data_IF_995462765448
#
_entry.id   IF_995462765448
#
_cell.length_a   1.000
_cell.length_b   1.000
_cell.length_c   1.000
_cell.angle_alpha   90.00
_cell.angle_beta   90.00
_cell.angle_gamma   90.00
#
_symmetry.space_group_name_H-M   'P 1'
#
loop_
_entity.id
_entity.type
_entity.pdbx_description
1 polymer ?
#
# COMPACT_ATOMS: atom_id res chain seq x y z
N UNK A 1 -32.64 9.40 -65.15
CA UNK A 1 -32.73 9.67 -63.59
C UNK A 1 -32.42 9.01 -62.38
N UNK A 2 -32.81 7.57 -62.40
CA UNK A 2 -32.17 6.95 -61.36
C UNK A 2 -31.62 6.43 -60.85
N UNK A 3 -30.25 6.26 -62.12
CA UNK A 3 -29.08 6.11 -61.94
C UNK A 3 -28.18 7.06 -61.62
N UNK A 4 -27.91 7.99 -61.72
CA UNK A 4 -27.75 9.29 -60.43
C UNK A 4 -27.88 9.28 -59.08
N UNK A 5 -28.82 9.20 -58.86
CA UNK A 5 -29.50 8.97 -57.46
C UNK A 5 -28.91 7.66 -56.71
N UNK A 6 -28.80 6.62 -57.08
CA UNK A 6 -28.59 5.70 -56.60
C UNK A 6 -26.71 5.55 -56.05
N UNK A 7 -26.19 6.13 -56.86
CA UNK A 7 -24.57 6.95 -56.89
C UNK A 7 -23.82 7.70 -55.50
N UNK A 8 -25.22 8.77 -55.70
CA UNK A 8 -25.25 9.68 -54.63
C UNK A 8 -25.49 9.09 -53.26
N UNK A 9 -26.52 8.21 -53.25
CA UNK A 9 -26.64 7.51 -51.97
C UNK A 9 -25.83 6.18 -51.40
N UNK A 10 -24.94 5.63 -52.44
CA UNK A 10 -23.69 4.87 -51.87
C UNK A 10 -22.87 6.02 -51.19
N UNK A 11 -22.55 6.80 -52.01
CA UNK A 11 -21.41 7.31 -51.80
C UNK A 11 -21.70 8.21 -50.19
N UNK A 12 -22.60 8.64 -50.06
CA UNK A 12 -23.35 9.13 -48.42
C UNK A 12 -23.33 8.27 -47.54
N UNK A 13 -23.46 7.16 -47.83
CA UNK A 13 -23.55 5.62 -47.06
C UNK A 13 -22.26 5.37 -46.31
N UNK A 14 -21.53 5.74 -47.70
CA UNK A 14 -19.70 5.18 -47.43
C UNK A 14 -19.10 6.24 -46.45
N UNK A 15 -19.32 7.57 -46.52
CA UNK A 15 -18.87 8.46 -45.87
C UNK A 15 -20.06 8.34 -44.52
N UNK A 16 -20.92 7.74 -44.06
CA UNK A 16 -21.41 7.84 -42.67
C UNK A 16 -20.63 6.27 -42.11
N UNK A 17 -20.08 5.46 -43.23
CA UNK A 17 -19.85 4.13 -42.27
C UNK A 17 -18.30 4.70 -41.64
N UNK A 18 -17.77 5.52 -42.45
CA UNK A 18 -16.49 5.99 -42.48
C UNK A 18 -16.37 6.58 -40.72
N UNK A 19 -17.10 7.71 -40.99
CA UNK A 19 -17.79 8.49 -39.93
C UNK A 19 -18.25 7.77 -38.33
N UNK A 20 -18.88 6.34 -38.95
CA UNK A 20 -19.23 5.80 -37.29
C UNK A 20 -17.60 4.97 -37.22
N UNK A 21 -16.88 4.23 -37.98
CA UNK A 21 -15.64 3.59 -37.74
C UNK A 21 -14.54 4.84 -37.06
N UNK A 22 -14.92 6.12 -37.16
CA UNK A 22 -14.06 6.76 -36.73
C UNK A 22 -14.31 7.09 -35.26
N UNK A 23 -15.70 7.43 -34.98
CA UNK A 23 -16.46 7.13 -33.90
C UNK A 23 -16.71 5.98 -32.79
N UNK A 24 -16.21 4.87 -33.61
CA UNK A 24 -16.39 3.67 -32.74
C UNK A 24 -14.43 3.54 -32.31
N UNK A 25 -13.67 3.96 -33.16
CA UNK A 25 -12.23 4.11 -32.61
C UNK A 25 -12.43 5.06 -31.54
N UNK A 26 -13.05 6.34 -31.53
CA UNK A 26 -12.68 6.99 -30.80
C UNK A 26 -13.46 6.56 -28.91
N UNK A 27 -14.60 5.83 -29.17
CA UNK A 27 -15.41 5.42 -27.83
C UNK A 27 -14.23 4.30 -27.02
N UNK A 28 -13.96 3.56 -28.27
CA UNK A 28 -13.13 2.29 -27.75
C UNK A 28 -11.97 2.63 -27.07
N UNK A 29 -11.20 4.21 -27.86
CA UNK A 29 -10.02 4.33 -26.60
C UNK A 29 -10.48 4.95 -25.58
N UNK A 30 -11.63 5.82 -25.16
CA UNK A 30 -12.06 6.30 -24.46
C UNK A 30 -12.55 5.54 -23.43
N UNK A 31 -13.08 3.90 -23.77
CA UNK A 31 -13.55 2.92 -22.76
C UNK A 31 -11.94 2.33 -22.00
N UNK A 32 -10.99 2.00 -23.07
CA UNK A 32 -9.70 1.87 -22.44
C UNK A 32 -9.38 2.62 -21.28
N UNK A 33 -9.35 4.15 -21.37
CA UNK A 33 -8.68 4.87 -20.92
C UNK A 33 -9.55 5.07 -19.47
N UNK A 34 -10.85 5.44 -19.87
CA UNK A 34 -11.68 4.72 -18.74
C UNK A 34 -10.99 3.30 -17.58
N UNK A 35 -10.81 2.33 -18.09
CA UNK A 35 -11.01 1.15 -17.67
C UNK A 35 -9.37 1.14 -16.78
N UNK A 36 -8.69 1.49 -17.99
CA UNK A 36 -7.00 2.02 -16.68
C UNK A 36 -6.97 2.62 -15.61
N UNK A 37 -7.68 3.85 -15.86
CA UNK A 37 -8.03 4.83 -15.01
C UNK A 37 -8.51 4.22 -13.69
N UNK A 38 -9.98 3.35 -13.93
CA UNK A 38 -10.87 2.57 -12.80
C UNK A 38 -9.66 1.80 -12.13
N UNK A 39 -8.84 0.88 -12.86
CA UNK A 39 -8.09 -0.17 -12.61
C UNK A 39 -7.04 0.31 -11.27
N UNK A 40 -6.54 1.40 -11.67
CA UNK A 40 -5.43 2.31 -10.97
C UNK A 40 -6.15 2.80 -9.48
N UNK A 41 -7.47 3.25 -9.92
CA UNK A 41 -7.76 3.84 -8.66
C UNK A 41 -8.59 2.57 -7.52
N UNK A 42 -8.99 1.54 -8.07
CA UNK A 42 -9.34 0.32 -6.97
C UNK A 42 -7.93 0.24 -6.32
N UNK A 43 -6.58 -0.01 -7.24
CA UNK A 43 -5.52 -0.55 -6.48
C UNK A 43 -5.14 0.69 -5.58
N UNK A 44 -5.06 1.74 -5.78
CA UNK A 44 -4.72 2.59 -4.72
C UNK A 44 -5.96 2.37 -3.33
N UNK A 45 -7.23 2.22 -3.89
CA UNK A 45 -7.88 2.05 -2.62
C UNK A 45 -7.58 1.04 -1.67
N UNK A 46 -7.21 -0.19 -2.55
CA UNK A 46 -6.83 -1.35 -2.07
C UNK A 46 -5.68 -1.32 -1.25
N UNK A 47 -4.64 -0.34 -1.50
CA UNK A 47 -3.43 -0.25 -0.97
C UNK A 47 -3.01 0.67 0.37
N UNK A 48 -4.48 2.03 0.36
CA UNK A 48 -4.69 2.55 1.06
C UNK A 48 -5.28 1.97 2.20
N UNK A 49 -6.28 1.44 1.76
CA UNK A 49 -7.18 -0.17 2.85
C UNK A 49 -6.23 -0.60 3.68
N UNK A 50 -5.42 -1.42 3.29
CA UNK A 50 -4.31 -2.00 3.64
C UNK A 50 -3.21 -1.43 4.57
N UNK A 51 -2.57 -0.38 3.93
CA UNK A 51 -2.47 0.68 5.17
C UNK A 51 -3.05 0.78 5.74
N UNK A 52 -3.89 1.58 6.20
CA UNK A 52 -4.92 1.72 7.01
C UNK A 52 -4.96 0.46 8.26
N UNK A 53 -5.35 -0.49 7.98
CA UNK A 53 -5.47 -1.56 8.76
C UNK A 53 -4.06 -2.08 9.32
N UNK A 54 -2.99 -1.85 8.29
CA UNK A 54 -1.81 -2.17 9.19
C UNK A 54 -1.21 -1.36 10.27
N UNK A 55 -1.55 0.10 9.71
CA UNK A 55 -1.69 1.35 10.49
C UNK A 55 -2.03 1.17 12.34
N UNK A 56 -3.58 0.61 12.16
CA UNK A 56 -4.34 0.50 13.38
C UNK A 56 -3.73 -1.27 14.13
N UNK A 57 -3.19 -1.98 13.41
CA UNK A 57 -2.74 -3.20 13.92
C UNK A 57 -1.03 -2.41 14.80
N UNK A 58 -0.42 -1.93 14.36
CA UNK A 58 0.97 -1.30 14.63
C UNK A 58 0.63 -0.01 15.72
N UNK A 59 -0.72 1.06 15.88
CA UNK A 59 -0.93 1.73 16.97
C UNK A 59 -1.45 1.13 18.03
N UNK A 60 -2.30 -0.12 17.58
CA UNK A 60 -2.79 -0.85 18.98
C UNK A 60 -1.61 -1.41 20.18
N UNK A 61 -0.71 -2.07 19.07
CA UNK A 61 0.68 -2.75 19.43
C UNK A 61 1.23 -1.66 20.36
N UNK A 62 1.74 -0.82 19.56
CA UNK A 62 2.65 0.43 20.32
C UNK A 62 1.81 1.17 21.91
N UNK A 63 0.63 1.19 21.38
CA UNK A 63 -0.12 1.31 22.62
C UNK A 63 0.10 0.22 24.00
N UNK A 64 -0.42 -0.68 23.68
CA UNK A 64 -0.25 -2.16 24.44
C UNK A 64 1.42 -1.71 25.52
N UNK A 65 2.77 -1.72 24.43
CA UNK A 65 3.31 -1.75 25.05
C UNK A 65 3.87 -0.38 25.62
N UNK A 66 3.37 0.25 25.38
CA UNK A 66 3.58 1.45 26.07
C UNK A 66 2.73 1.99 27.62
N UNK A 67 1.63 0.90 27.45
CA UNK A 67 1.25 0.13 28.76
C UNK A 67 2.06 -0.49 29.68
N UNK A 68 2.57 -1.52 29.10
CA UNK A 68 3.44 -2.59 29.44
C UNK A 68 4.69 -1.36 30.10
N UNK A 69 5.17 -1.13 29.13
CA UNK A 69 6.38 -0.14 30.04
C UNK A 69 5.91 0.92 31.35
N UNK A 70 4.74 1.34 30.83
CA UNK A 70 4.46 2.25 32.32
C UNK A 70 4.11 1.24 33.30
N UNK A 71 3.73 0.29 33.35
CA UNK A 71 3.15 -0.64 34.66
C UNK A 71 4.77 -0.67 35.35
N UNK A 72 5.68 -1.59 34.68
CA UNK A 72 7.31 -1.70 34.71
C UNK A 72 7.92 -0.25 35.42
N UNK A 73 8.00 0.65 34.60
CA UNK A 73 8.49 2.00 34.91
C UNK A 73 7.58 2.10 37.03
N UNK A 74 6.26 2.22 36.73
CA UNK A 74 5.76 2.53 37.93
C UNK A 74 6.74 1.44 39.33
N UNK A 75 6.56 -0.14 39.01
CA UNK A 75 7.14 -0.66 39.54
C UNK A 75 8.48 -0.48 39.86
N UNK A 76 9.39 0.12 39.03
CA UNK A 76 10.89 0.33 39.61
C UNK A 76 10.77 1.52 40.50
N UNK A 77 9.43 2.26 39.89
CA UNK A 77 9.87 3.78 41.58
C UNK A 77 9.61 3.14 42.35
N UNK A 78 8.38 2.41 42.50
CA UNK A 78 7.94 1.94 44.56
C UNK A 78 8.78 1.54 44.48
N UNK A 79 9.57 0.28 43.97
CA UNK A 79 10.92 -0.43 44.69
C UNK A 79 11.93 0.56 44.75
N UNK A 80 12.25 1.29 44.04
CA UNK A 80 13.53 2.51 44.61
C UNK A 80 13.04 3.10 45.57
N UNK A 81 11.79 3.62 45.84
CA UNK A 81 11.32 4.35 47.05
C UNK A 81 11.05 3.28 48.22
N UNK A 82 11.11 2.57 47.96
CA UNK A 82 11.09 1.40 49.16
C UNK A 82 12.60 0.52 49.67
N UNK A 83 13.57 0.76 48.40
CA UNK A 83 14.75 0.91 48.92
C UNK A 83 15.79 1.90 49.27
N UNK A 84 15.26 2.88 48.84
CA UNK A 84 15.64 4.35 49.79
C UNK A 84 15.60 4.38 51.24
N UNK A 85 13.73 4.09 51.18
CA UNK A 85 13.52 4.15 52.87
C UNK A 85 14.04 3.16 53.64
N UNK A 86 14.69 1.88 52.98
CA UNK A 86 15.04 0.78 53.87
C UNK A 86 16.19 1.12 53.99
N UNK A 87 17.45 1.45 53.35
CA UNK A 87 18.72 2.33 53.26
C UNK A 87 18.45 3.59 54.25
N UNK A 88 17.72 4.75 54.44
CA UNK A 88 17.43 5.62 55.23
C UNK A 88 17.51 5.09 56.72
N UNK A 89 16.65 3.78 57.09
CA UNK A 89 16.26 2.99 58.17
C UNK A 89 17.66 2.72 58.53
N UNK A 90 18.16 1.45 57.77
CA UNK A 90 19.92 1.04 58.12
C UNK A 90 20.74 2.56 58.86
N UNK A 91 20.50 3.37 57.87
CA UNK A 91 21.30 4.76 58.51
C UNK A 91 21.05 5.28 59.58
N UNK A 92 19.95 5.33 60.37
CA UNK A 92 19.25 5.89 61.65
C UNK A 92 19.67 4.90 62.77
N UNK A 93 19.86 3.39 62.33
CA UNK A 93 19.95 2.56 63.29
C UNK A 93 21.64 2.83 63.20
N UNK A 94 22.27 2.72 62.47
CA UNK A 94 24.00 2.76 62.27
C UNK A 94 24.43 3.45 62.94
N UNK A 95 23.68 4.60 63.39
CA UNK A 95 24.12 6.02 64.16
C UNK A 95 23.51 5.56 65.43
N UNK A 96 22.55 5.12 65.66
CA UNK A 96 22.45 4.13 66.86
C UNK A 96 23.10 3.55 67.93
N UNK A 97 23.74 2.43 66.57
CA UNK A 97 24.99 1.33 66.93
C UNK A 97 25.82 2.24 67.87
N UNK A 98 26.55 3.13 66.67
CA UNK A 98 27.89 4.32 66.95
C UNK A 98 27.71 4.65 68.12
N UNK A 99 26.24 5.31 68.36
CA UNK A 99 26.28 6.18 69.94
C UNK A 99 26.30 4.59 70.83
N UNK A 100 25.62 3.59 70.76
CA UNK A 100 25.76 2.39 72.08
C UNK A 100 27.38 2.50 71.99
N UNK A 101 27.95 1.94 70.73
CA UNK A 101 29.53 1.85 70.86
C UNK A 101 30.32 2.97 71.53
N UNK A 102 30.49 3.85 70.99
CA UNK A 102 31.07 5.68 71.75
C UNK A 102 30.67 5.21 73.50
N UNK A 103 29.35 5.18 73.92
CA UNK A 103 29.05 4.53 75.39
C UNK A 103 30.03 3.25 75.93
N UNK A 104 29.62 2.43 75.10
CA UNK A 104 30.52 1.13 75.71
C UNK A 104 32.34 1.27 76.08
N UNK A 105 32.58 2.36 74.93
CA UNK A 105 33.69 2.94 74.93
C UNK A 105 34.04 3.37 76.24
N UNK A 106 33.54 4.39 76.80
CA UNK A 106 33.28 5.34 77.73
C UNK A 106 33.08 5.09 78.81
N UNK A 107 32.42 3.62 78.84
CA UNK A 107 31.89 3.23 80.43
C UNK A 107 33.34 1.71 80.47
N UNK A 108 33.98 1.52 79.25
CA UNK A 108 35.44 0.54 79.61
C UNK A 108 36.55 1.04 80.20
N UNK A 109 36.36 2.41 79.79
CA UNK A 109 37.65 3.75 79.88
C UNK A 109 37.71 4.34 81.47
N UNK A 110 36.65 4.32 81.71
CA UNK A 110 35.80 5.13 83.46
C UNK A 110 35.79 3.78 84.16
N UNK A 111 35.39 2.32 83.82
CA UNK A 111 35.03 1.60 84.99
C UNK A 111 36.59 1.19 85.58
N UNK A 112 36.46 1.17 86.96
CA UNK A 112 37.57 0.51 87.71
C UNK A 112 37.29 -0.66 88.33
N UNK A 113 36.07 -1.37 87.89
CA UNK A 113 35.62 -3.15 87.99
C UNK A 113 35.87 -3.48 86.94
N UNK A 114 36.37 -4.82 87.46
CA UNK A 114 36.34 -5.84 86.16
C UNK A 114 35.06 -6.25 85.91
N UNK A 115 34.16 -6.75 86.34
CA UNK A 115 33.04 -6.84 86.11
C UNK A 115 31.76 -5.66 84.59
N UNK A 116 32.29 -4.78 85.50
CA UNK A 116 31.72 -3.50 84.28
C UNK A 116 32.38 -3.81 83.30
N UNK A 117 33.54 -3.54 83.49
CA UNK A 117 35.20 -3.62 81.96
C UNK A 117 34.60 -4.79 81.40
N UNK A 118 34.52 -5.73 81.74
CA UNK A 118 33.63 -7.49 80.51
C UNK A 118 32.24 -6.76 80.41
N UNK A 119 31.46 -6.29 80.99
CA UNK A 119 30.06 -5.90 80.41
C UNK A 119 30.14 -4.92 79.23
N UNK A 120 31.20 -4.24 79.60
CA UNK A 120 31.64 -2.97 78.42
C UNK A 120 32.15 -3.50 77.03
N UNK A 121 33.03 -4.46 77.25
CA UNK A 121 33.80 -4.91 76.39
C UNK A 121 32.98 -5.68 75.20
N UNK A 122 31.96 -6.38 76.16
CA UNK A 122 30.80 -7.33 75.38
C UNK A 122 30.09 -6.85 74.69
N UNK A 123 29.19 -4.96 75.18
CA UNK A 123 28.63 -4.74 74.36
C UNK A 123 29.30 -4.11 73.27
N UNK A 124 30.79 -3.34 73.00
CA UNK A 124 31.32 -3.21 72.63
C UNK A 124 31.68 -4.01 71.24
N UNK A 125 31.47 -5.20 71.30
CA UNK A 125 31.71 -6.30 70.36
C UNK A 125 30.29 -6.70 69.77
N UNK A 126 29.49 -6.64 69.97
CA UNK A 126 27.86 -6.70 69.70
C UNK A 126 27.45 -5.42 68.64
N UNK A 127 28.46 -4.05 69.36
CA UNK A 127 27.74 -3.04 68.74
C UNK A 127 28.64 -3.07 67.20
N UNK A 128 30.03 -3.11 67.41
CA UNK A 128 30.92 -3.43 66.23
C UNK A 128 30.35 -4.42 65.12
N UNK A 129 30.09 -5.80 65.60
CA UNK A 129 29.67 -6.76 64.52
C UNK A 129 28.08 -5.80 64.08
N UNK A 130 27.17 -5.45 64.58
CA UNK A 130 25.54 -4.85 64.12
C UNK A 130 26.73 -3.51 62.94
N UNK A 131 27.36 -3.03 63.67
CA UNK A 131 28.14 -1.69 62.76
C UNK A 131 28.40 -2.50 61.50
N UNK A 132 29.33 -3.14 61.55
CA UNK A 132 29.72 -4.19 59.96
C UNK A 132 28.42 -4.27 59.16
N UNK A 133 27.56 -5.03 59.85
CA UNK A 133 25.98 -5.71 59.42
C UNK A 133 25.64 -4.67 58.46
N UNK A 134 25.00 -3.62 59.31
CA UNK A 134 24.46 -2.04 58.97
C UNK A 134 25.13 -1.66 57.40
N UNK A 135 26.34 -1.48 57.97
CA UNK A 135 27.45 -0.72 56.47
C UNK A 135 27.53 -1.73 55.54
N UNK A 136 27.51 -3.00 55.24
CA UNK A 136 27.19 -4.41 54.15
C UNK A 136 25.91 -3.77 53.75
N UNK A 137 24.68 -3.54 54.34
CA UNK A 137 23.32 -3.80 54.24
C UNK A 137 23.09 -2.09 54.12
N UNK A 138 23.53 -1.13 54.03
CA UNK A 138 23.56 0.09 53.57
C UNK A 138 24.24 0.51 51.86
N UNK A 139 25.61 -0.37 52.10
CA UNK A 139 26.00 -0.45 51.05
C UNK A 139 25.60 -1.24 49.32
N UNK A 140 24.78 -2.71 49.96
CA UNK A 140 23.83 -3.40 49.09
C UNK A 140 22.66 -2.65 48.22
N UNK A 141 21.87 -1.84 49.47
CA UNK A 141 20.48 -0.82 49.23
C UNK A 141 21.02 0.07 48.43
N UNK A 142 22.53 0.59 48.70
CA UNK A 142 23.17 2.16 47.86
C UNK A 142 22.81 1.49 46.52
N UNK A 143 23.63 0.04 46.41
CA UNK A 143 23.83 -0.59 45.06
C UNK A 143 22.61 -0.64 44.21
N UNK A 144 21.65 -1.12 45.15
CA UNK A 144 20.25 -1.88 44.53
C UNK A 144 19.25 -0.03 44.01
N UNK A 145 19.32 0.80 44.81
CA UNK A 145 18.48 2.02 44.36
C UNK A 145 19.41 2.64 42.80
N UNK A 146 21.07 2.55 42.90
CA UNK A 146 21.98 3.07 42.00
C UNK A 146 21.31 2.08 40.64
N UNK A 147 21.39 0.79 40.69
CA UNK A 147 20.50 0.10 39.83
C UNK A 147 19.12 0.28 39.25
N UNK A 148 18.09 0.94 40.06
CA UNK A 148 16.90 0.95 40.13
C UNK A 148 17.04 2.06 38.97
N UNK A 149 17.86 3.15 39.66
CA UNK A 149 18.12 5.02 38.75
C UNK A 149 18.60 4.29 37.35
N UNK A 150 19.41 3.52 37.20
CA UNK A 150 19.46 3.68 35.57
C UNK A 150 18.44 2.26 35.12
N UNK A 151 17.52 1.63 35.48
CA UNK A 151 16.68 0.74 34.65
C UNK A 151 15.42 2.24 34.78
N UNK A 152 15.13 3.34 35.35
CA UNK A 152 14.11 4.52 35.11
C UNK A 152 14.64 5.40 34.49
N UNK A 153 15.75 5.45 33.82
CA UNK A 153 16.36 6.16 32.40
C UNK A 153 16.03 5.26 31.18
N UNK A 154 16.19 3.97 31.12
CA UNK A 154 16.12 3.07 30.24
C UNK A 154 14.76 3.13 29.71
N UNK A 155 13.75 3.10 30.79
CA UNK A 155 12.12 2.84 30.37
C UNK A 155 11.82 4.34 30.13
N UNK A 156 12.41 6.05 30.49
CA UNK A 156 11.93 7.04 30.55
C UNK A 156 12.29 6.99 28.79
N UNK A 157 13.28 6.25 28.65
CA UNK A 157 13.93 6.44 26.87
C UNK A 157 13.05 5.97 26.03
N UNK A 158 12.70 4.23 26.63
CA UNK A 158 11.73 3.61 25.64
C UNK A 158 10.15 4.38 26.17
N UNK A 159 9.61 4.30 27.01
CA UNK A 159 8.29 5.20 26.47
C UNK A 159 8.40 6.90 25.98
N UNK A 160 9.59 7.35 26.17
CA UNK A 160 9.64 8.41 24.69
C UNK A 160 9.38 8.05 23.61
N UNK A 161 10.53 7.46 23.41
CA UNK A 161 9.95 6.31 22.12
C UNK A 161 8.67 6.09 21.11
N UNK A 162 8.16 5.33 22.18
CA UNK A 162 7.06 4.69 21.84
C UNK A 162 6.15 5.88 21.71
N UNK A 163 6.06 6.86 22.85
CA UNK A 163 5.36 7.60 22.57
C UNK A 163 4.86 8.36 21.11
N UNK A 164 7.03 8.23 20.41
CA UNK A 164 6.72 9.41 19.13
C UNK A 164 6.65 8.44 18.38
N UNK A 165 6.71 6.91 18.30
CA UNK A 165 6.20 6.60 17.44
C UNK A 165 4.73 6.59 16.96
N UNK A 166 4.13 6.57 18.39
CA UNK A 166 2.62 6.63 18.23
C UNK A 166 1.65 7.60 17.68
N UNK A 167 2.54 8.90 17.77
CA UNK A 167 2.42 10.37 17.68
C UNK A 167 2.57 10.00 15.86
N UNK A 168 3.62 9.85 15.44
CA UNK A 168 4.49 9.74 14.08
C UNK A 168 3.10 9.17 13.02
N UNK A 169 2.53 8.18 13.36
CA UNK A 169 1.78 6.97 13.42
C UNK A 169 0.55 7.65 13.27
N UNK A 170 -0.20 8.59 14.17
CA UNK A 170 -1.23 9.10 14.33
C UNK A 170 -1.38 9.90 13.57
N UNK A 171 -0.24 11.11 13.11
CA UNK A 171 -0.52 12.10 12.13
C UNK A 171 -0.31 11.70 10.74
N UNK A 172 -0.09 10.04 10.03
CA UNK A 172 -0.16 9.87 8.99
C UNK A 172 -1.48 9.17 8.96
N UNK A 173 -2.25 9.00 9.77
CA UNK A 173 -3.52 7.73 9.69
C UNK A 173 -4.82 9.15 8.87
N UNK A 174 -4.69 10.89 8.98
CA UNK A 174 -5.64 11.18 8.41
C UNK A 174 -5.09 11.03 6.44
N UNK A 175 -3.92 11.30 6.41
CA UNK A 175 -3.55 11.33 4.96
C UNK A 175 -3.82 9.80 3.96
N UNK A 176 -3.77 8.71 4.99
CA UNK A 176 -4.43 7.25 3.96
C UNK A 176 -5.76 7.60 4.23
N UNK A 177 -6.93 7.80 5.13
CA UNK A 177 -8.23 8.00 5.10
C UNK A 177 -8.51 9.12 3.66
N UNK A 178 -8.00 10.35 3.79
CA UNK A 178 -8.53 11.02 2.44
C UNK A 178 -8.23 10.40 1.18
N UNK A 179 -7.17 9.55 0.96
CA UNK A 179 -6.40 8.93 0.25
C UNK A 179 -7.41 7.86 -0.33
N UNK A 180 -8.39 7.32 0.68
CA UNK A 180 -9.12 5.96 0.34
C UNK A 180 -10.52 6.66 0.01
N UNK A 181 -10.69 7.83 0.95
CA UNK A 181 -11.77 8.24 0.24
C UNK A 181 -12.00 8.69 -1.04
N UNK A 182 -10.76 9.64 -1.48
CA UNK A 182 -10.78 10.02 -2.87
C UNK A 182 -10.41 9.36 -3.66
N UNK A 183 -9.97 7.60 -3.49
CA UNK A 183 -9.97 6.98 -4.56
C UNK A 183 -11.48 6.24 -4.85
N UNK A 184 -11.70 6.05 -3.49
CA UNK A 184 -13.02 5.01 -3.51
C UNK A 184 -14.27 5.88 -4.27
N UNK A 185 -13.92 7.30 -4.31
CA UNK A 185 -15.70 8.50 -4.74
C UNK A 185 -15.08 8.63 -6.45
N UNK A 186 -13.42 8.45 -6.76
CA UNK A 186 -13.05 8.10 -8.41
C UNK A 186 -13.53 7.01 -8.45
N UNK A 187 -13.12 6.04 -8.00
CA UNK A 187 -13.97 4.23 -8.58
C UNK A 187 -15.16 4.07 -8.95
N UNK A 188 -15.96 5.07 -8.36
CA UNK A 188 -17.21 5.12 -8.39
C UNK A 188 -17.65 5.97 -9.46
N UNK A 189 -16.92 7.12 -9.82
CA UNK A 189 -16.97 7.72 -11.13
C UNK A 189 -16.77 7.11 -12.34
N UNK A 190 -15.31 6.41 -12.07
CA UNK A 190 -15.16 5.91 -13.30
C UNK A 190 -15.83 4.59 -13.81
N UNK A 191 -16.60 3.95 -13.14
CA UNK A 191 -16.94 2.99 -13.30
C UNK A 191 -18.39 3.19 -13.99
N UNK A 192 -19.16 4.69 -13.38
CA UNK A 192 -20.53 5.15 -14.55
C UNK A 192 -20.07 5.49 -16.19
N UNK A 193 -18.67 6.39 -15.98
CA UNK A 193 -17.69 6.57 -17.05
C UNK A 193 -17.43 5.38 -17.95
N UNK A 194 -16.93 4.00 -17.41
CA UNK A 194 -16.63 2.94 -18.26
C UNK A 194 -17.74 2.64 -18.75
N UNK A 195 -19.11 2.45 -17.86
CA UNK A 195 -20.31 1.88 -18.74
C UNK A 195 -21.33 2.58 -19.91
N UNK A 196 -20.97 4.16 -19.74
CA UNK A 196 -21.07 5.00 -20.41
C UNK A 196 -20.80 4.75 -21.39
N UNK A 197 -19.32 4.52 -21.46
CA UNK A 197 -18.44 4.26 -22.95
C UNK A 197 -18.83 2.93 -23.80
N UNK A 198 -18.78 2.03 -22.62
CA UNK A 198 -19.21 0.63 -23.16
C UNK A 198 -20.81 0.91 -24.31
N UNK A 199 -21.56 1.73 -23.25
CA UNK A 199 -22.99 1.85 -24.18
C UNK A 199 -23.16 2.44 -25.19
N UNK A 200 -21.90 3.55 -25.64
CA UNK A 200 -21.33 4.18 -26.46
C UNK A 200 -20.59 3.42 -27.67
N UNK A 201 -19.83 2.41 -27.29
CA UNK A 201 -19.13 1.42 -28.30
C UNK A 201 -20.02 0.29 -28.81
N UNK A 202 -21.25 -0.21 -28.14
CA UNK A 202 -22.38 -1.10 -28.29
C UNK A 202 -23.57 -0.16 -29.33
N UNK A 203 -23.39 0.89 -29.02
CA UNK A 203 -24.67 1.49 -30.20
C UNK A 203 -23.85 2.24 -31.17
N UNK A 204 -22.40 2.50 -31.37
CA UNK A 204 -21.63 2.92 -32.91
C UNK A 204 -21.71 1.51 -33.36
N UNK A 205 -21.51 0.38 -32.87
CA UNK A 205 -21.63 -1.15 -33.10
C UNK A 205 -22.24 -1.65 -34.24
N UNK A 206 -23.79 -1.47 -33.40
CA UNK A 206 -24.83 -1.66 -34.10
C UNK A 206 -25.14 -0.70 -35.52
N UNK A 207 -24.90 0.65 -35.11
CA UNK A 207 -25.18 1.67 -36.35
C UNK A 207 -24.66 1.34 -37.50
N UNK A 208 -23.05 0.60 -37.87
CA UNK A 208 -22.28 0.56 -38.08
C UNK A 208 -22.53 -0.98 -39.54
N UNK A 209 -22.61 -1.58 -38.05
CA UNK A 209 -23.91 -3.08 -38.88
C UNK A 209 -24.87 -2.98 -40.00
N UNK A 210 -25.78 -1.70 -39.33
CA UNK A 210 -26.94 -1.77 -40.27
C UNK A 210 -26.86 -0.74 -41.35
N UNK A 211 -25.43 0.02 -40.99
CA UNK A 211 -25.01 0.58 -42.51
C UNK A 211 -23.97 -0.03 -43.60
N UNK A 212 -23.43 -1.02 -43.08
CA UNK A 212 -22.59 -1.83 -43.73
C UNK A 212 -23.72 -3.02 -44.81
N UNK A 213 -24.72 -3.21 -44.01
CA UNK A 213 -25.43 -4.79 -44.32
C UNK A 213 -26.50 -4.02 -45.56
N UNK A 214 -26.73 -2.43 -45.45
CA UNK A 214 -27.00 -1.42 -46.58
C UNK A 214 -26.14 -0.92 -47.80
N UNK A 215 -25.28 -0.56 -47.07
CA UNK A 215 -24.11 -0.64 -48.15
C UNK A 215 -23.75 -1.96 -49.08
N UNK A 216 -23.70 -3.43 -48.37
CA UNK A 216 -23.43 -4.44 -49.08
C UNK A 216 -24.88 -4.98 -50.04
N UNK A 217 -25.85 -4.81 -49.42
CA UNK A 217 -27.08 -4.71 -50.52
C UNK A 217 -27.06 -4.04 -51.89
N UNK A 218 -26.98 -2.72 -51.63
CA UNK A 218 -26.74 -1.74 -52.46
C UNK A 218 -25.43 -2.15 -53.71
N UNK A 219 -24.27 -2.74 -53.00
CA UNK A 219 -23.18 -2.94 -54.07
C UNK A 219 -23.84 -4.45 -54.93
N UNK A 220 -24.44 -5.30 -54.26
CA UNK A 220 -24.53 -6.56 -54.81
C UNK A 220 -25.94 -5.98 -56.02
N UNK A 221 -26.87 -5.29 -55.50
CA UNK A 221 -27.96 -4.63 -56.77
C UNK A 221 -27.02 -3.86 -58.15
N UNK A 222 -25.88 -3.12 -57.59
CA UNK A 222 -25.01 -2.48 -58.48
C UNK A 222 -24.86 -3.26 -59.00
N UNK A 223 -23.91 -4.62 -58.83
CA UNK A 223 -23.16 -5.53 -59.63
C UNK A 223 -24.03 -6.36 -60.63
N UNK A 224 -25.84 -6.66 -59.82
CA UNK A 224 -26.54 -7.35 -60.96
C UNK A 224 -26.47 -6.64 -61.77
N UNK A 225 -26.83 -5.56 -61.85
CA UNK A 225 -27.08 -4.60 -62.58
C UNK A 225 -26.09 -3.82 -64.14
N UNK A 226 -25.19 -4.51 -63.32
CA UNK A 226 -23.52 -4.07 -64.28
C UNK A 226 -23.67 -5.59 -65.24
N UNK A 227 -24.14 -6.20 -64.69
CA UNK A 227 -24.28 -7.77 -65.14
C UNK A 227 -25.08 -8.04 -66.11
N UNK A 228 -26.11 -7.52 -65.98
CA UNK A 228 -27.40 -7.17 -67.16
C UNK A 228 -26.71 -6.79 -68.02
N UNK A 229 -26.42 -5.39 -67.67
CA UNK A 229 -25.85 -4.58 -68.70
C UNK A 229 -25.01 -5.09 -69.65
N UNK A 230 -24.17 -5.89 -69.28
CA UNK A 230 -22.81 -6.60 -70.08
C UNK A 230 -23.13 -7.62 -70.71
N UNK A 231 -24.20 -8.56 -70.28
CA UNK A 231 -24.85 -9.52 -70.84
C UNK A 231 -25.50 -8.95 -71.90
N UNK A 232 -26.27 -8.16 -72.23
CA UNK A 232 -27.08 -7.03 -73.24
C UNK A 232 -26.08 -6.74 -73.96
N UNK A 233 -25.25 -5.71 -73.87
CA UNK A 233 -23.81 -5.51 -74.56
C UNK A 233 -23.35 -6.49 -75.26
N UNK A 234 -22.84 -7.88 -74.87
CA UNK A 234 -22.42 -9.56 -75.69
C UNK A 234 -23.76 -9.49 -76.35
N UNK A 235 -24.78 -9.41 -75.71
CA UNK A 235 -25.98 -10.19 -77.40
C UNK A 235 -26.08 -9.35 -78.60
N UNK A 236 -25.48 -7.54 -78.00
CA UNK A 236 -25.94 -6.80 -79.47
C UNK A 236 -24.77 -7.00 -80.28
N UNK A 237 -23.13 -7.53 -79.74
CA UNK A 237 -21.93 -7.25 -80.86
C UNK A 237 -22.39 -8.73 -81.28
N UNK A 238 -22.81 -9.56 -81.13
CA UNK A 238 -23.11 -11.16 -81.42
C UNK A 238 -23.91 -11.12 -83.29
N UNK A 239 -24.64 -9.58 -83.10
CA UNK A 239 -24.94 -9.65 -84.55
C UNK A 239 -24.46 -8.54 -85.46
N UNK A 240 -23.20 -8.84 -85.87
CA UNK A 240 -22.90 -8.46 -87.03
C UNK A 240 -21.88 -9.69 -87.83
N UNK A 241 -22.19 -9.22 -89.11
CA UNK A 241 -22.06 -10.54 -90.17
C UNK A 241 -20.60 -10.82 -89.95
N UNK A 242 -20.21 -12.14 -90.20
CA UNK A 242 -18.08 -12.97 -90.00
C UNK A 242 -18.42 -12.23 -91.82
N UNK A 243 -17.07 -11.03 -92.23
CA UNK A 243 -16.55 -11.61 -93.38
C UNK A 243 -15.10 -11.99 -93.16
N UNK A 244 -15.48 -13.17 -93.92
CA UNK A 244 -13.80 -13.92 -94.37
C UNK A 244 -12.69 -13.23 -94.85
N UNK A 245 -11.74 -13.35 -94.20
CA UNK A 245 -10.17 -13.38 -95.33
C UNK A 245 -9.05 -13.92 -94.45
N UNK A 246 -8.68 -14.35 -95.25
CA UNK A 246 -7.64 -15.99 -95.02
C UNK A 246 -6.01 -15.68 -94.05
N UNK A 247 -5.94 -16.55 -93.74
CA UNK A 247 -4.40 -17.26 -93.55
C UNK A 247 -3.03 -16.41 -93.77
N UNK A 248 -2.32 -16.54 -93.21
CA UNK A 248 -0.71 -17.17 -93.05
C UNK A 248 -0.18 -16.28 -91.52
N UNK A 249 0.41 -18.33 -91.61
CA UNK A 249 1.47 -18.85 -91.25
C UNK A 249 2.34 -18.07 -90.29
N UNK A 250 3.24 -19.13 -89.16
CA UNK A 250 4.28 -19.51 -88.73
C UNK A 250 5.18 -18.36 -87.46
N UNK A 251 5.72 -18.53 -86.43
CA UNK A 251 6.57 -19.34 -85.92
C UNK A 251 6.44 -19.99 -84.67
N UNK A 252 7.11 -20.35 -84.62
CA UNK A 252 7.98 -20.66 -82.83
C UNK A 252 8.80 -20.33 -82.50
N UNK A 253 8.87 -19.87 -81.56
CA UNK A 253 9.69 -20.85 -80.30
C UNK A 253 9.82 -20.66 -78.68
N UNK A 254 9.91 -21.81 -78.28
CA UNK A 254 10.36 -22.08 -76.56
C UNK A 254 11.30 -20.93 -75.97
N UNK A 255 10.93 -20.92 -74.37
CA UNK A 255 11.95 -21.16 -73.43
C UNK A 255 11.35 -20.66 -72.29
N UNK A 256 11.11 -21.77 -71.11
CA UNK A 256 11.50 -22.06 -70.04
C UNK A 256 12.29 -22.05 -69.60
N UNK A 257 12.92 -21.95 -68.12
CA UNK A 257 12.80 -21.43 -66.73
C UNK A 257 14.02 -21.36 -65.89
N UNK A 258 13.65 -20.26 -65.12
CA UNK A 258 14.16 -20.68 -63.85
C UNK A 258 13.83 -19.85 -62.65
N UNK A 259 13.36 -20.30 -61.45
CA UNK A 259 13.78 -20.80 -60.24
C UNK A 259 14.95 -20.05 -59.64
N UNK A 260 14.42 -19.14 -58.60
CA UNK A 260 15.14 -19.34 -57.03
C UNK A 260 14.65 -18.22 -56.25
N UNK A 261 14.01 -18.59 -55.09
CA UNK A 261 14.01 -18.63 -53.89
C UNK A 261 15.65 -17.31 -53.28
N UNK A 262 14.45 -16.39 -52.36
CA UNK A 262 15.42 -16.66 -50.88
C UNK A 262 14.32 -15.86 -50.35
#
# INVERSE_FOLDING_TARGET
MPIVFGVLLLTSLEKLAEKLKQQKIEASKLRRKNERELKEAITISRRSSSGLKRLQKHLEHDKEQLTDINVEFNQILSRKESLERLAKTAQERLVKENEAKDQAEIDLANSDNEDIKSNAQYRLDIANEKIRELESEIQIREKAVQKAEKEIIEYKKSQSSTSQKIQKETKSKPALISQLRESTSDSAKLKKKLESSEKQVDRTNVALAKVTAKLEELMAKKRKVAAKKAATKRKSKKRTPKRKIAKKSKHKVSKKPKKSSR
#
